data_IF_348673805671
#
_entry.id   IF_348673805671
#
_cell.length_a   1.000
_cell.length_b   1.000
_cell.length_c   1.000
_cell.angle_alpha   90.00
_cell.angle_beta   90.00
_cell.angle_gamma   90.00
#
_symmetry.space_group_name_H-M   'P 1'
#
loop_
_entity.id
_entity.type
_entity.pdbx_description
1 polymer ?
#
# COMPACT_ATOMS: atom_id res chain seq x y z
N UNK A 1 8.17 -0.16 0.57
CA UNK A 1 6.97 -0.09 1.42
C UNK A 1 5.98 -0.37 0.08
N UNK A 2 4.57 -1.17 -0.29
CA UNK A 2 3.88 -0.89 -1.25
C UNK A 2 2.71 -0.27 0.13
N UNK A 3 2.15 0.76 -0.74
CA UNK A 3 0.28 1.22 0.01
C UNK A 3 -0.43 0.78 -0.71
N UNK A 4 -1.51 0.08 -0.14
CA UNK A 4 -2.96 0.15 -0.96
C UNK A 4 -4.00 0.14 -0.24
N UNK A 5 -4.80 0.42 -1.39
CA UNK A 5 -6.05 1.42 -1.05
C UNK A 5 -7.51 1.24 -1.64
N UNK A 6 -8.51 1.41 -1.57
CA UNK A 6 -9.82 1.15 -2.33
C UNK A 6 -10.48 1.66 -2.12
N UNK A 7 -11.14 2.35 -3.41
CA UNK A 7 -12.38 3.16 -3.69
C UNK A 7 -13.32 2.78 -4.12
N UNK A 8 -14.25 3.07 -3.75
CA UNK A 8 -15.80 2.46 -4.23
C UNK A 8 -16.07 4.22 -5.30
N UNK A 9 -16.47 3.57 -6.53
CA UNK A 9 -16.91 4.38 -7.15
C UNK A 9 -17.50 4.03 -8.50
N UNK A 10 -18.62 4.61 -9.18
CA UNK A 10 -19.57 5.02 -10.01
C UNK A 10 -18.69 4.30 -11.57
N UNK A 11 -18.47 3.09 -12.05
CA UNK A 11 -17.57 2.83 -13.05
C UNK A 11 -17.77 4.29 -14.48
N UNK A 12 -18.80 4.80 -14.72
CA UNK A 12 -19.18 5.39 -15.61
C UNK A 12 -18.60 7.20 -15.05
N UNK A 13 -18.34 7.14 -13.95
CA UNK A 13 -17.88 8.74 -13.09
C UNK A 13 -16.27 8.17 -12.99
N UNK A 14 -16.10 7.25 -13.49
CA UNK A 14 -13.80 7.24 -13.62
C UNK A 14 -13.70 8.30 -14.53
N UNK A 15 -12.99 9.29 -13.61
CA UNK A 15 -12.46 10.24 -15.00
C UNK A 15 -11.22 10.01 -15.96
N UNK A 16 -11.14 10.58 -16.39
CA UNK A 16 -10.15 10.40 -17.74
C UNK A 16 -8.69 11.15 -17.06
N UNK A 17 -7.88 10.84 -17.44
CA UNK A 17 -6.52 11.37 -16.83
C UNK A 17 -6.24 12.60 -16.96
N UNK A 18 -6.71 13.62 -17.94
CA UNK A 18 -6.76 14.68 -18.26
C UNK A 18 -7.34 15.67 -17.46
N UNK A 19 -9.10 15.07 -16.90
CA UNK A 19 -9.30 15.60 -15.52
C UNK A 19 -8.52 15.71 -14.33
N UNK A 20 -8.40 14.58 -13.80
CA UNK A 20 -6.92 14.38 -12.60
C UNK A 20 -6.03 14.90 -12.57
N UNK A 21 -5.64 15.12 -13.50
CA UNK A 21 -3.98 16.23 -14.05
C UNK A 21 -4.53 17.55 -13.65
N UNK A 22 -6.10 18.17 -13.84
CA UNK A 22 -6.46 19.53 -14.24
C UNK A 22 -6.71 19.83 -12.63
N UNK A 23 -7.21 18.60 -12.02
CA UNK A 23 -7.54 18.85 -10.82
C UNK A 23 -6.48 18.98 -9.80
N UNK A 24 -5.29 18.08 -10.32
CA UNK A 24 -4.33 18.28 -9.55
C UNK A 24 -3.20 19.82 -9.55
N UNK A 25 -3.38 20.52 -10.51
CA UNK A 25 -2.36 21.33 -10.59
C UNK A 25 -3.45 22.42 -10.09
N UNK A 26 -5.39 22.43 -9.92
CA UNK A 26 -5.68 23.45 -9.06
C UNK A 26 -5.37 23.60 -7.53
N UNK A 27 -4.65 22.00 -6.78
CA UNK A 27 -3.89 22.07 -6.05
C UNK A 27 -2.70 22.56 -5.96
N UNK A 28 -1.82 23.08 -6.67
CA UNK A 28 -0.76 22.88 -7.01
C UNK A 28 0.56 22.11 -7.43
N UNK A 29 -0.25 20.83 -7.87
CA UNK A 29 0.38 19.37 -8.33
C UNK A 29 0.78 19.65 -9.19
N UNK A 30 1.63 18.82 -9.98
CA UNK A 30 2.38 18.43 -10.99
C UNK A 30 1.58 16.69 -11.20
N UNK A 31 0.88 16.33 -12.10
CA UNK A 31 0.96 14.76 -12.58
C UNK A 31 1.10 14.58 -13.69
N UNK A 32 2.22 13.94 -13.83
CA UNK A 32 2.01 13.21 -15.37
C UNK A 32 1.94 11.87 -15.36
N UNK A 33 0.99 11.04 -16.50
CA UNK A 33 0.69 9.55 -16.46
C UNK A 33 1.40 9.54 -17.85
N UNK A 34 2.35 7.91 -17.85
CA UNK A 34 2.50 7.58 -18.97
C UNK A 34 1.42 7.63 -20.20
N UNK A 35 1.92 7.56 -21.29
CA UNK A 35 1.00 7.72 -22.62
C UNK A 35 0.25 6.57 -23.06
N UNK A 36 -1.13 6.52 -23.38
CA UNK A 36 -2.25 5.68 -22.89
C UNK A 36 -2.31 5.00 -21.95
N UNK A 37 -2.26 5.48 -20.69
CA UNK A 37 -2.94 5.84 -19.43
C UNK A 37 -4.34 6.15 -19.30
N UNK A 38 -4.87 5.10 -18.36
CA UNK A 38 -6.76 5.48 -18.61
C UNK A 38 -6.52 4.82 -17.18
N UNK A 39 -7.87 5.51 -16.63
CA UNK A 39 -8.10 4.90 -15.15
C UNK A 39 -8.86 3.81 -15.49
N UNK A 40 -9.51 3.76 -16.51
CA UNK A 40 -10.79 2.85 -16.60
C UNK A 40 -10.43 1.94 -17.30
N UNK A 41 -9.03 1.34 -17.80
CA UNK A 41 -8.66 0.31 -17.91
C UNK A 41 -7.55 -0.56 -16.85
N UNK A 42 -7.37 -1.93 -16.21
CA UNK A 42 -6.33 -2.27 -15.05
C UNK A 42 -5.50 -2.06 -15.97
N UNK A 43 -4.25 -2.24 -14.86
CA UNK A 43 -3.06 -2.05 -15.60
C UNK A 43 -2.41 -3.81 -14.72
N UNK A 44 -1.53 -4.29 -15.94
CA UNK A 44 -1.55 -5.53 -15.41
C UNK A 44 0.14 -5.51 -14.84
N UNK A 45 0.73 -4.60 -14.90
CA UNK A 45 2.11 -4.58 -13.16
C UNK A 45 1.56 -3.00 -12.95
N UNK A 46 2.63 -2.31 -12.57
CA UNK A 46 3.18 -0.93 -11.92
C UNK A 46 3.41 -0.26 -13.24
N UNK A 47 3.00 0.88 -13.20
CA UNK A 47 2.96 1.81 -14.33
C UNK A 47 3.98 3.36 -13.69
N UNK A 48 4.62 3.64 -14.56
CA UNK A 48 5.32 4.58 -13.45
C UNK A 48 4.57 5.78 -14.05
N UNK A 49 4.55 7.11 -12.91
CA UNK A 49 3.67 8.31 -12.84
C UNK A 49 4.94 8.88 -12.28
N UNK A 50 4.79 10.49 -12.47
CA UNK A 50 5.21 11.87 -11.88
C UNK A 50 4.49 12.30 -11.81
N UNK A 51 4.61 12.56 -10.44
CA UNK A 51 4.51 13.66 -8.72
C UNK A 51 5.28 14.86 -8.55
N UNK A 52 4.82 16.06 -8.71
CA UNK A 52 6.14 16.90 -8.28
C UNK A 52 7.45 16.64 -8.96
N UNK A 53 7.65 15.82 -9.67
CA UNK A 53 9.16 15.58 -10.33
C UNK A 53 9.27 14.53 -9.99
N UNK A 54 8.79 14.13 -9.17
CA UNK A 54 9.00 12.53 -8.46
C UNK A 54 8.85 11.42 -9.02
N UNK A 55 9.27 10.16 -9.27
CA UNK A 55 8.75 8.73 -9.40
C UNK A 55 8.27 8.09 -8.54
N UNK A 56 7.03 7.92 -8.98
CA UNK A 56 6.23 6.88 -8.23
C UNK A 56 5.59 5.64 -9.09
N UNK A 57 5.44 4.62 -8.81
CA UNK A 57 4.95 3.34 -9.44
C UNK A 57 3.77 3.39 -9.18
N UNK A 58 2.75 2.79 -9.78
CA UNK A 58 1.02 2.49 -9.73
C UNK A 58 0.52 1.80 -10.12
N UNK A 59 -0.62 0.76 -9.49
CA UNK A 59 -1.33 -0.44 -9.99
C UNK A 59 -2.22 0.03 -9.68
N UNK A 60 -3.28 -0.32 -10.57
CA UNK A 60 -4.83 -0.28 -10.82
C UNK A 60 -5.57 -1.41 -11.09
N UNK A 61 -6.44 -2.00 -10.34
CA UNK A 61 -7.41 -3.28 -10.51
C UNK A 61 -9.00 -2.50 -10.16
N UNK A 62 -9.27 -2.99 -11.08
CA UNK A 62 -10.89 -2.46 -11.59
C UNK A 62 -11.74 -4.00 -11.00
N UNK A 63 -12.62 -3.73 -10.10
CA UNK A 63 -13.31 -4.74 -9.86
C UNK A 63 -14.95 -4.74 -9.63
N UNK A 64 -15.99 -5.40 -10.07
CA UNK A 64 -16.96 -5.00 -9.75
C UNK A 64 -17.47 -5.13 -8.62
N UNK A 65 -18.15 -4.40 -7.66
CA UNK A 65 -18.54 -4.38 -6.15
C UNK A 65 -19.25 -5.61 -5.77
N UNK A 66 -19.65 -6.51 -6.42
CA UNK A 66 -20.32 -7.82 -6.40
C UNK A 66 -19.09 -9.12 -6.12
N UNK A 67 -18.07 -8.66 -6.51
CA UNK A 67 -16.74 -9.76 -6.36
C UNK A 67 -16.70 -9.59 -4.88
N UNK A 68 -16.71 -8.78 -4.13
CA UNK A 68 -16.31 -8.42 -2.85
C UNK A 68 -17.20 -9.44 -2.22
N UNK A 69 -18.47 -9.06 -2.33
CA UNK A 69 -19.56 -9.93 -1.71
C UNK A 69 -19.19 -11.87 -1.46
N UNK A 70 -18.49 -12.14 -2.47
CA UNK A 70 -17.94 -13.16 -2.38
C UNK A 70 -16.66 -13.76 -1.73
N UNK A 71 -15.58 -12.95 -1.60
CA UNK A 71 -14.37 -13.26 -0.83
C UNK A 71 -14.32 -13.13 0.66
N UNK A 72 -15.42 -12.25 1.22
CA UNK A 72 -15.86 -12.19 2.89
C UNK A 72 -16.33 -13.76 2.98
N UNK A 73 -16.72 -14.63 1.83
CA UNK A 73 -17.33 -16.07 2.54
C UNK A 73 -16.48 -16.79 3.21
N UNK A 74 -14.40 -17.04 2.40
CA UNK A 74 -13.89 -17.39 2.55
C UNK A 74 -12.95 -17.04 3.49
N UNK A 75 -12.59 -15.88 3.45
CA UNK A 75 -11.54 -15.54 4.29
C UNK A 75 -11.98 -14.04 4.81
N UNK A 76 -12.38 -14.07 6.41
CA UNK A 76 -12.46 -13.23 7.25
C UNK A 76 -12.74 -11.50 7.29
N UNK A 77 -13.51 -11.25 6.30
CA UNK A 77 -13.59 -9.75 5.69
C UNK A 77 -14.90 -9.50 6.10
N UNK A 78 -15.40 -8.58 7.20
CA UNK A 78 -17.00 -8.51 6.93
C UNK A 78 -17.47 -7.87 5.61
N UNK A 79 -18.59 -8.15 5.02
CA UNK A 79 -19.26 -7.97 4.44
C UNK A 79 -19.26 -6.47 4.59
N UNK A 80 -18.86 -5.68 2.97
CA UNK A 80 -18.95 -4.72 2.54
C UNK A 80 -20.20 -3.61 3.44
N UNK A 81 -20.13 -2.54 4.26
CA UNK A 81 -21.31 -1.68 4.95
C UNK A 81 -22.57 -1.57 3.80
N UNK A 82 -23.78 -2.18 4.15
CA UNK A 82 -25.15 -1.60 3.01
C UNK A 82 -24.91 -0.22 2.57
N UNK A 83 -24.48 0.76 3.20
CA UNK A 83 -24.14 2.14 3.09
C UNK A 83 -23.12 2.23 1.62
N UNK A 84 -22.37 1.55 1.26
CA UNK A 84 -21.53 1.65 0.63
C UNK A 84 -21.69 1.75 -0.88
N UNK A 85 -22.58 0.30 -1.21
CA UNK A 85 -23.44 0.56 -2.47
C UNK A 85 -24.13 2.05 -3.14
N UNK A 86 -24.17 2.62 -2.03
CA UNK A 86 -24.71 4.10 -2.22
C UNK A 86 -23.60 4.92 -3.12
N UNK A 87 -22.58 4.95 -3.38
CA UNK A 87 -21.44 5.53 -3.46
C UNK A 87 -20.74 4.97 -5.05
N UNK A 88 -20.91 3.79 -5.64
CA UNK A 88 -19.94 2.79 -6.20
C UNK A 88 -20.95 1.77 -6.56
N UNK A 89 -20.51 0.90 -7.56
CA UNK A 89 -20.89 -0.23 -7.94
C UNK A 89 -19.78 -0.91 -8.69
N UNK A 90 -18.27 0.06 -8.49
CA UNK A 90 -16.98 -0.85 -9.06
C UNK A 90 -16.24 -0.08 -7.51
N UNK A 91 -15.24 -1.34 -7.79
CA UNK A 91 -13.70 -1.12 -6.63
C UNK A 91 -12.76 -0.66 -7.55
N UNK A 92 -12.17 0.13 -7.26
CA UNK A 92 -10.67 0.91 -7.77
C UNK A 92 -9.84 0.84 -7.02
N UNK A 93 -9.01 -0.58 -7.30
CA UNK A 93 -8.26 -0.98 -6.03
C UNK A 93 -6.83 0.05 -6.78
N UNK A 94 -5.97 0.56 -5.78
CA UNK A 94 -4.93 1.15 -6.01
C UNK A 94 -3.85 0.62 -4.97
N UNK A 95 -2.76 0.65 -6.01
CA UNK A 95 -1.21 0.51 -4.95
C UNK A 95 -0.16 1.39 -6.10
N UNK A 96 0.40 2.03 -4.27
CA UNK A 96 1.70 2.74 -5.06
C UNK A 96 2.98 2.27 -4.25
N UNK A 97 3.85 2.48 -5.46
CA UNK A 97 5.35 2.00 -4.44
C UNK A 97 6.28 3.48 -4.80
N UNK A 98 7.54 3.36 -3.78
CA UNK A 98 8.46 4.89 -3.86
C UNK A 98 8.18 5.55 -2.58
N UNK A 99 9.21 6.33 -2.65
CA UNK A 99 9.07 7.52 -1.31
C UNK A 99 8.04 8.29 -0.90
N UNK A 100 7.03 8.74 -2.11
CA UNK A 100 6.44 9.47 -2.23
C UNK A 100 4.41 8.88 -2.23
N UNK A 101 4.99 7.38 -2.31
CA UNK A 101 3.71 6.58 -2.22
C UNK A 101 2.31 6.58 -1.08
N UNK A 102 2.45 6.87 -0.02
CA UNK A 102 1.37 7.50 0.56
C UNK A 102 0.73 8.49 0.49
N UNK A 103 1.79 9.63 0.51
CA UNK A 103 1.26 10.72 0.08
C UNK A 103 0.33 10.85 -0.98
N UNK A 104 0.86 10.64 -2.13
CA UNK A 104 0.71 10.52 -3.84
C UNK A 104 -1.14 9.80 -4.06
N UNK A 105 -0.73 8.44 -3.11
CA UNK A 105 -2.60 7.80 -3.43
C UNK A 105 -3.17 8.80 -2.67
N UNK A 106 -3.05 8.96 -1.45
CA UNK A 106 -3.92 9.94 -0.41
C UNK A 106 -4.25 11.14 -1.31
N UNK A 107 -3.55 11.79 -1.85
CA UNK A 107 -3.41 13.17 -2.67
C UNK A 107 -4.67 12.70 -3.88
N UNK A 108 -4.36 11.84 -4.82
CA UNK A 108 -5.13 10.72 -5.62
C UNK A 108 -7.07 10.58 -5.30
N UNK A 109 -6.84 10.03 -3.94
CA UNK A 109 -8.12 9.88 -3.17
C UNK A 109 -8.95 10.58 -2.94
N UNK A 110 -8.37 12.20 -2.83
CA UNK A 110 -8.55 13.42 -2.22
C UNK A 110 -9.77 14.07 -3.45
N UNK A 111 -8.67 13.70 -4.74
CA UNK A 111 -9.28 13.98 -5.94
C UNK A 111 -10.67 13.38 -6.29
N UNK A 112 -10.15 12.17 -6.27
CA UNK A 112 -11.74 10.99 -6.43
C UNK A 112 -13.26 11.52 -5.19
N UNK A 113 -12.48 11.57 -4.08
CA UNK A 113 -13.70 11.63 -2.90
C UNK A 113 -14.53 13.07 -3.40
N UNK A 114 -13.68 14.54 -3.50
CA UNK A 114 -14.19 16.08 -3.48
C UNK A 114 -15.21 15.85 -5.06
N UNK A 115 -14.31 15.32 -6.30
CA UNK A 115 -14.80 15.15 -7.17
C UNK A 115 -15.83 14.74 -8.00
N UNK A 116 -15.84 13.47 -7.45
CA UNK A 116 -16.23 12.12 -8.40
C UNK A 116 -16.91 11.09 -7.14
N UNK A 117 -17.36 11.39 -6.05
CA UNK A 117 -17.71 10.94 -4.82
C UNK A 117 -17.72 9.67 -4.55
N UNK A 118 -16.10 9.49 -4.90
CA UNK A 118 -15.78 7.93 -4.29
C UNK A 118 -15.48 7.65 -3.12
N UNK A 119 -16.18 6.39 -2.58
CA UNK A 119 -16.13 6.55 -1.06
C UNK A 119 -14.63 5.24 -1.00
N UNK A 120 -13.98 5.76 0.32
CA UNK A 120 -12.47 4.71 0.71
C UNK A 120 -13.21 3.52 1.21
N UNK A 121 -12.45 2.18 1.34
CA UNK A 121 -12.01 1.37 2.33
C UNK A 121 -10.64 1.14 2.52
N UNK A 122 -10.35 0.90 3.81
CA UNK A 122 -9.35 0.67 4.31
C UNK A 122 -9.21 -0.19 5.70
N UNK A 123 -8.91 -1.18 5.09
CA UNK A 123 -9.01 -2.71 5.94
C UNK A 123 -10.54 -2.73 6.24
N UNK A 124 -11.20 -2.41 7.65
CA UNK A 124 -12.82 -2.72 7.73
C UNK A 124 -13.48 -1.76 8.20
N UNK A 125 -12.83 -0.28 7.71
CA UNK A 125 -13.12 1.00 7.88
C UNK A 125 -13.92 1.41 6.78
N UNK A 126 -14.84 1.78 6.61
CA UNK A 126 -15.74 2.29 5.41
C UNK A 126 -15.67 3.86 5.67
N UNK A 127 -14.93 4.66 4.44
CA UNK A 127 -14.91 6.54 4.62
C UNK A 127 -15.91 6.97 3.74
N UNK A 128 -16.40 7.81 3.96
CA UNK A 128 -17.36 8.04 3.07
C UNK A 128 -16.84 9.30 2.14
N UNK A 129 -17.43 9.58 1.34
CA UNK A 129 -16.61 11.08 0.00
C UNK A 129 -16.68 12.37 0.87
N UNK A 130 -17.62 12.49 1.97
CA UNK A 130 -17.14 13.69 2.61
C UNK A 130 -16.13 13.58 3.88
N UNK A 131 -15.79 12.29 4.14
CA UNK A 131 -14.87 11.85 5.13
C UNK A 131 -13.59 11.89 4.63
N UNK A 132 -13.47 11.89 3.56
CA UNK A 132 -11.69 11.07 2.85
C UNK A 132 -11.62 12.67 2.04
N UNK A 133 -12.77 13.17 1.51
CA UNK A 133 -12.24 14.47 1.06
C UNK A 133 -11.83 15.47 1.74
N UNK A 134 -12.03 15.53 3.11
CA UNK A 134 -11.84 16.55 4.11
C UNK A 134 -10.53 16.63 4.40
N UNK A 135 -9.84 17.70 4.25
CA UNK A 135 -7.79 18.28 4.66
C UNK A 135 -7.97 17.78 6.38
N UNK A 136 -7.05 17.07 6.17
CA UNK A 136 -6.73 16.74 7.99
C UNK A 136 -6.33 17.97 8.44
N UNK A 137 -7.09 18.22 9.10
CA UNK A 137 -6.85 19.26 10.35
C UNK A 137 -5.94 18.89 11.77
N UNK A 138 -4.58 19.28 11.49
CA UNK A 138 -3.93 18.53 12.94
C UNK A 138 -4.08 18.88 14.16
N UNK A 139 -4.80 18.07 15.24
CA UNK A 139 -5.08 18.51 16.50
C UNK A 139 -4.00 19.80 17.34
N UNK A 140 -4.72 20.43 17.73
CA UNK A 140 -3.94 22.19 18.29
C UNK A 140 -2.58 21.54 19.48
N UNK A 141 -3.08 20.66 20.05
CA UNK A 141 -1.87 19.64 21.07
C UNK A 141 -0.99 18.85 20.78
N UNK A 142 -1.13 18.96 18.96
CA UNK A 142 -0.39 18.05 18.19
C UNK A 142 1.07 18.42 17.92
N UNK A 143 2.21 18.01 18.42
CA UNK A 143 3.78 17.98 17.94
C UNK A 143 3.87 18.69 16.68
N UNK A 144 4.05 20.53 16.67
CA UNK A 144 4.24 20.96 15.56
C UNK A 144 5.00 20.21 14.45
N UNK A 145 6.18 19.96 14.49
CA UNK A 145 6.61 18.99 13.47
C UNK A 145 6.05 18.04 12.66
N UNK A 146 5.40 17.31 13.79
CA UNK A 146 4.11 16.27 13.05
C UNK A 146 3.23 16.56 12.54
N UNK A 147 2.60 17.95 13.06
CA UNK A 147 1.57 18.54 12.58
C UNK A 147 1.39 19.12 10.82
N UNK A 148 2.97 19.66 10.97
CA UNK A 148 3.95 19.76 9.56
C UNK A 148 3.65 18.11 8.50
N UNK A 149 3.92 17.41 8.91
CA UNK A 149 3.80 16.33 7.85
C UNK A 149 2.34 15.79 7.34
N UNK A 150 1.33 16.84 7.58
CA UNK A 150 -0.02 16.62 7.33
C UNK A 150 -0.76 17.70 6.33
N UNK A 151 0.33 18.82 6.21
CA UNK A 151 0.00 20.11 5.50
C UNK A 151 0.80 20.58 3.88
N UNK A 152 0.27 20.79 3.03
CA UNK A 152 0.99 21.44 1.70
C UNK A 152 0.82 20.25 0.89
N UNK A 153 1.62 19.93 -0.45
CA UNK A 153 1.85 19.16 -1.52
C UNK A 153 2.51 17.84 -0.88
N UNK A 154 2.17 16.41 -1.54
CA UNK A 154 2.81 15.74 -1.34
C UNK A 154 4.25 15.33 -0.91
N UNK A 155 5.13 16.01 -1.80
CA UNK A 155 6.67 16.84 -2.06
C UNK A 155 7.00 16.85 -0.28
N UNK A 156 6.15 18.32 -0.22
CA UNK A 156 6.49 19.09 1.02
C UNK A 156 6.08 17.74 2.48
N UNK A 157 5.29 17.58 2.12
CA UNK A 157 4.55 16.43 3.22
C UNK A 157 5.68 15.26 3.38
N UNK A 158 6.14 15.19 2.63
CA UNK A 158 7.19 13.83 2.71
C UNK A 158 8.40 14.50 3.21
N UNK A 159 8.79 15.29 2.82
CA UNK A 159 9.65 16.24 3.54
C UNK A 159 9.73 16.39 4.91
N UNK A 160 8.79 16.63 5.24
CA UNK A 160 8.10 17.50 6.81
C UNK A 160 8.37 15.72 7.42
N UNK A 161 7.84 14.72 7.01
CA UNK A 161 7.66 13.27 7.33
C UNK A 161 9.52 13.18 7.65
N UNK A 162 10.05 12.73 6.55
CA UNK A 162 11.58 12.45 6.69
C UNK A 162 12.35 13.48 7.61
N UNK A 163 11.68 14.41 7.99
CA UNK A 163 12.44 15.45 9.29
C UNK A 163 11.95 14.87 10.24
N UNK A 164 10.94 14.79 10.00
CA UNK A 164 10.22 13.90 11.72
C UNK A 164 10.60 12.75 12.30
N UNK A 165 11.06 11.77 10.91
CA UNK A 165 11.13 10.02 11.43
C UNK A 165 12.45 10.37 11.58
N UNK A 166 13.29 11.57 11.55
CA UNK A 166 14.82 11.92 11.85
C UNK A 166 15.14 12.12 13.12
N UNK A 167 14.29 13.38 13.10
CA UNK A 167 14.18 14.20 14.61
C UNK A 167 13.69 12.52 15.53
N UNK A 168 12.73 12.29 15.62
CA UNK A 168 12.43 10.76 16.69
C UNK A 168 13.34 10.10 16.95
N UNK A 169 13.98 9.28 15.43
CA UNK A 169 14.87 8.22 15.97
C UNK A 169 15.70 8.80 16.54
N UNK A 170 16.36 9.80 16.18
CA UNK A 170 17.56 10.00 17.31
C UNK A 170 17.50 10.34 18.65
N UNK A 171 16.04 10.39 18.94
CA UNK A 171 15.66 10.84 20.43
C UNK A 171 15.32 9.10 21.08
N UNK A 172 15.65 8.03 20.32
CA UNK A 172 15.36 6.65 20.39
C UNK A 172 17.17 6.26 21.20
N UNK A 173 16.85 6.33 22.70
CA UNK A 173 18.53 5.43 23.18
C UNK A 173 18.41 4.30 22.37
N UNK A 174 20.10 4.40 21.25
CA UNK A 174 20.67 3.22 20.42
C UNK A 174 20.39 1.62 22.07
N UNK A 175 19.16 1.21 21.78
CA UNK A 175 18.93 0.12 22.29
C UNK A 175 20.33 -0.96 21.85
N UNK A 176 21.18 -0.66 21.62
CA UNK A 176 22.01 -1.45 20.53
C UNK A 176 23.27 -1.91 21.74
N UNK A 177 23.48 -0.78 22.54
CA UNK A 177 24.76 -1.26 23.46
C UNK A 177 24.31 -2.37 24.22
N UNK A 178 23.42 -2.62 25.05
CA UNK A 178 22.62 -3.42 26.28
C UNK A 178 22.06 -4.87 25.75
N UNK A 179 21.13 -4.72 24.44
CA UNK A 179 20.83 -5.73 23.92
C UNK A 179 21.74 -6.66 22.99
N UNK A 180 22.95 -6.35 22.91
CA UNK A 180 23.91 -7.23 22.58
C UNK A 180 24.47 -8.04 23.70
N UNK A 181 24.49 -7.56 24.68
CA UNK A 181 25.21 -8.07 25.90
C UNK A 181 23.84 -8.98 26.81
N UNK A 182 22.38 -9.09 25.54
CA UNK A 182 22.05 -9.82 26.70
C UNK A 182 21.23 -10.69 25.86
N UNK A 183 22.13 -10.36 24.61
CA UNK A 183 21.80 -12.08 23.77
C UNK A 183 22.40 -13.13 24.33
N UNK A 184 21.68 -14.28 24.37
CA UNK A 184 22.55 -15.44 24.63
C UNK A 184 23.13 -15.65 23.44
N UNK A 185 24.03 -16.49 23.76
CA UNK A 185 25.20 -17.15 23.11
C UNK A 185 24.02 -18.74 22.46
N UNK A 186 22.94 -17.73 21.57
CA UNK A 186 22.43 -19.20 20.60
C UNK A 186 23.26 -19.29 19.55
N UNK A 187 24.25 -20.33 19.99
CA UNK A 187 24.84 -21.31 19.00
C UNK A 187 23.73 -21.42 17.11
N UNK A 188 24.30 -20.89 16.62
CA UNK A 188 23.48 -20.68 15.26
C UNK A 188 23.12 -22.30 14.77
N UNK A 189 23.51 -23.38 15.48
CA UNK A 189 23.48 -24.82 15.45
C UNK A 189 22.14 -25.14 16.55
N UNK A 190 22.06 -24.87 17.46
CA UNK A 190 20.90 -24.93 18.14
C UNK A 190 19.81 -24.06 17.89
N UNK A 191 19.80 -22.74 17.58
CA UNK A 191 18.40 -22.27 16.97
C UNK A 191 17.64 -22.79 15.85
N UNK A 192 18.88 -23.25 14.61
CA UNK A 192 18.44 -24.58 13.39
C UNK A 192 17.58 -25.73 13.92
N UNK A 193 18.61 -26.50 14.89
CA UNK A 193 17.91 -27.78 15.50
C UNK A 193 16.51 -27.36 16.26
N UNK A 194 16.67 -26.53 16.81
CA UNK A 194 15.62 -26.45 17.64
C UNK A 194 14.33 -25.64 16.51
N UNK A 195 14.43 -25.06 15.57
CA UNK A 195 13.44 -24.13 14.43
C UNK A 195 13.17 -25.07 13.82
N UNK A 196 13.74 -26.67 13.39
CA UNK A 196 14.31 -27.84 12.51
C UNK A 196 12.67 -28.73 13.41
N UNK A 197 13.23 -28.95 15.04
CA UNK A 197 12.17 -29.68 15.91
C UNK A 197 10.35 -29.06 16.07
N UNK A 198 10.29 -27.84 16.08
CA UNK A 198 9.01 -26.78 15.69
C UNK A 198 8.52 -27.47 14.53
N UNK A 199 9.19 -27.46 13.41
CA UNK A 199 8.45 -27.29 12.31
C UNK A 199 8.75 -28.44 11.41
N UNK A 200 8.62 -30.05 12.11
CA UNK A 200 8.85 -31.07 11.69
C UNK A 200 8.10 -31.73 10.68
N UNK A 201 6.92 -31.36 10.07
CA UNK A 201 6.08 -31.60 9.27
C UNK A 201 5.91 -31.13 7.56
N UNK A 202 6.22 -29.97 7.54
CA UNK A 202 5.82 -29.26 6.40
C UNK A 202 7.53 -29.34 5.45
N UNK A 203 8.65 -29.37 6.30
CA UNK A 203 9.51 -29.23 5.56
C UNK A 203 10.27 -30.52 4.96
N UNK A 204 10.23 -31.85 5.35
CA UNK A 204 10.31 -33.27 4.80
C UNK A 204 9.87 -33.41 3.40
N UNK A 205 8.67 -32.77 3.21
CA UNK A 205 8.01 -32.87 1.94
C UNK A 205 9.20 -32.08 0.68
N UNK A 206 9.55 -30.99 1.38
CA UNK A 206 10.18 -29.76 0.73
C UNK A 206 11.67 -30.88 0.58
N UNK A 207 11.94 -31.02 1.42
CA UNK A 207 13.91 -31.56 1.67
C UNK A 207 13.87 -33.11 0.97
N UNK A 208 12.96 -33.94 0.93
CA UNK A 208 12.56 -34.98 0.00
C UNK A 208 12.40 -34.68 -1.51
N UNK A 209 11.20 -33.49 -1.75
CA UNK A 209 11.59 -32.86 -3.00
C UNK A 209 12.95 -32.54 -3.69
N UNK A 210 13.54 -31.97 -2.90
CA UNK A 210 14.80 -31.05 -3.41
C UNK A 210 16.17 -32.69 -3.62
N UNK A 211 15.81 -33.91 -2.77
CA UNK A 211 16.64 -34.90 -2.65
C UNK A 211 16.06 -35.40 -4.26
N UNK A 212 15.31 -35.96 -4.18
CA UNK A 212 14.72 -36.78 -5.78
C UNK A 212 14.87 -35.89 -6.63
N UNK A 213 15.02 -34.44 -7.21
CA UNK A 213 15.83 -33.71 -7.84
C UNK A 213 17.03 -33.45 -8.46
N UNK A 214 17.82 -34.20 -6.97
CA UNK A 214 19.09 -33.81 -7.25
C UNK A 214 19.83 -35.44 -7.42
N UNK A 215 19.10 -36.46 -7.22
CA UNK A 215 19.35 -37.75 -7.62
C UNK A 215 19.36 -38.03 -9.08
N UNK A 216 17.77 -37.23 -9.07
CA UNK A 216 17.78 -37.29 -10.78
C UNK A 216 18.45 -36.73 -11.64
N UNK A 217 18.80 -35.57 -11.35
CA UNK A 217 20.04 -34.91 -11.94
C UNK A 217 21.25 -35.95 -12.22
N UNK A 218 21.59 -36.18 -11.61
CA UNK A 218 22.79 -37.13 -10.97
C UNK A 218 22.85 -38.40 -11.96
N UNK A 219 22.06 -39.03 -11.70
CA UNK A 219 21.27 -40.03 -12.49
C UNK A 219 21.54 -39.89 -14.21
N UNK A 220 20.72 -38.63 -14.35
CA UNK A 220 20.81 -38.41 -16.24
C UNK A 220 21.91 -37.56 -16.43
N UNK A 221 22.78 -37.24 -15.89
CA UNK A 221 24.25 -36.59 -16.11
C UNK A 221 25.48 -38.03 -16.37
N UNK A 222 24.71 -39.05 -16.27
CA UNK A 222 25.39 -40.35 -16.64
C UNK A 222 24.99 -41.09 -17.79
N UNK A 223 24.06 -40.76 -18.57
CA UNK A 223 23.64 -41.50 -19.55
C UNK A 223 24.13 -40.18 -20.84
#
# INVERSE_FOLDING_TARGET
MSVDSELIIFKEKIPDVSEIVSFAAKEGVTLRFPAGFDFKIPTNNYVDYEIDGEKVMFGLALFPITDLDFVSSEERMEPLPKKARKYGDTIMSFQTKGTLSGQALHFIQKIFANNFKAAGVFDEEFVTPSDLGKEYVPPADMMPELAATFVGTPKERAIALDKYIVKVQSQIPPIAAEASALRPKIDPLNWVINWLSEHKYEYVTFLIALAALFIWGFLNAKN
#
